data_IF_538029361768
#
_entry.id   IF_538029361768
#
_cell.length_a   1.000
_cell.length_b   1.000
_cell.length_c   1.000
_cell.angle_alpha   90.00
_cell.angle_beta   90.00
_cell.angle_gamma   90.00
#
_symmetry.space_group_name_H-M   'P 1'
#
loop_
_entity.id
_entity.type
_entity.pdbx_description
1 polymer ?
#
# COMPACT_ATOMS: atom_id res chain seq x y z
N UNK A 1 6.94 20.71 16.60
CA UNK A 1 6.15 19.91 15.12
C UNK A 1 4.71 21.03 15.10
N UNK A 2 4.58 21.88 14.23
CA UNK A 2 3.39 22.74 13.74
C UNK A 2 1.67 21.75 13.87
N UNK A 3 1.17 22.09 14.50
CA UNK A 3 -0.11 20.96 14.11
C UNK A 3 -0.58 21.03 12.75
N UNK A 4 -0.94 20.38 12.16
CA UNK A 4 -1.62 20.41 11.02
C UNK A 4 -2.74 20.88 11.10
N UNK A 5 -3.05 21.63 9.89
CA UNK A 5 -4.27 22.49 9.08
C UNK A 5 -5.42 21.89 8.86
N UNK A 6 -6.61 22.53 9.00
CA UNK A 6 -7.72 21.74 8.49
C UNK A 6 -7.72 20.89 6.86
N UNK A 7 -6.64 21.48 6.36
CA UNK A 7 -6.80 20.57 4.72
C UNK A 7 -5.77 19.46 4.50
N UNK A 8 -4.36 19.65 5.42
CA UNK A 8 -3.96 18.28 6.13
C UNK A 8 -4.63 17.66 6.75
N UNK A 9 -5.34 17.71 8.06
CA UNK A 9 -6.21 16.63 8.78
C UNK A 9 -7.37 16.13 7.71
N UNK A 10 -7.94 16.95 6.85
CA UNK A 10 -8.59 16.65 5.53
C UNK A 10 -8.00 15.02 4.48
N UNK A 11 -6.74 15.86 4.05
CA UNK A 11 -6.41 14.50 3.57
C UNK A 11 -5.35 13.68 4.23
N UNK A 12 -5.01 13.78 5.41
CA UNK A 12 -4.49 13.01 6.48
C UNK A 12 -5.90 11.50 6.87
N UNK A 13 -7.34 12.32 7.08
CA UNK A 13 -8.43 11.34 7.16
C UNK A 13 -8.86 10.60 5.47
N UNK A 14 -8.56 11.35 4.55
CA UNK A 14 -8.80 10.29 2.94
C UNK A 14 -8.07 9.89 3.03
N UNK A 15 -6.25 9.54 2.85
CA UNK A 15 -5.70 8.82 2.83
C UNK A 15 -5.47 7.15 3.77
N UNK A 16 -5.75 7.90 5.37
CA UNK A 16 -6.08 7.02 6.08
C UNK A 16 -7.66 5.99 5.62
N UNK A 17 -8.72 6.26 5.26
CA UNK A 17 -9.90 5.61 4.98
C UNK A 17 -9.89 4.93 3.27
N UNK A 18 -8.58 5.60 1.90
CA UNK A 18 -8.61 5.02 0.93
C UNK A 18 -7.01 3.36 1.57
N UNK A 19 -6.64 3.51 2.59
CA UNK A 19 -5.88 2.57 2.83
C UNK A 19 -6.88 1.34 3.26
N UNK A 20 -7.27 2.37 4.39
CA UNK A 20 -8.13 0.66 5.35
C UNK A 20 -9.10 0.30 3.83
N UNK A 21 -10.17 1.07 2.87
CA UNK A 21 -10.77 0.58 1.98
C UNK A 21 -10.01 -0.43 0.95
N UNK A 22 -8.75 0.17 0.97
CA UNK A 22 -8.35 -0.90 -0.13
C UNK A 22 -8.00 -2.34 0.54
N UNK A 23 -7.05 -2.43 1.73
CA UNK A 23 -6.77 -3.40 2.57
C UNK A 23 -8.16 -4.44 2.58
N UNK A 24 -9.56 -3.81 3.15
CA UNK A 24 -10.28 -4.77 2.93
C UNK A 24 -10.74 -5.46 2.17
N UNK A 25 -10.87 -4.51 0.59
CA UNK A 25 -10.67 -5.13 -0.80
C UNK A 25 -10.08 -6.34 -0.97
N UNK A 26 -8.68 -5.98 -0.41
CA UNK A 26 -7.55 -6.97 -0.68
C UNK A 26 -8.18 -8.36 -0.19
N UNK A 27 -7.87 -7.93 1.21
CA UNK A 27 -8.36 -9.23 2.33
C UNK A 27 -9.45 -10.26 1.78
N UNK A 28 -10.58 -9.54 1.08
CA UNK A 28 -11.32 -10.36 0.77
C UNK A 28 -11.17 -10.76 -0.81
N UNK A 29 -10.66 -10.57 -1.60
CA UNK A 29 -10.40 -11.07 -2.50
C UNK A 29 -9.07 -12.39 -2.66
N UNK A 30 -8.03 -11.98 -1.47
CA UNK A 30 -7.09 -12.65 -0.88
C UNK A 30 -7.36 -14.38 -0.87
N UNK A 31 -8.67 -14.64 0.17
CA UNK A 31 -9.16 -15.76 0.49
C UNK A 31 -9.91 -16.29 -0.52
N UNK A 32 -10.24 -15.86 -2.22
CA UNK A 32 -11.02 -16.51 -3.15
C UNK A 32 -9.63 -17.43 -3.41
N UNK A 33 -10.55 -18.68 -3.88
CA UNK A 33 -9.99 -20.04 -4.13
C UNK A 33 -8.90 -20.59 -3.05
N UNK A 34 -8.68 -20.03 -1.86
CA UNK A 34 -7.79 -20.49 -0.63
C UNK A 34 -8.86 -21.79 0.38
N UNK A 35 -9.55 -21.80 -0.08
CA UNK A 35 -10.77 -23.01 0.51
C UNK A 35 -10.56 -24.17 0.30
N UNK A 36 -11.25 -25.22 0.68
CA UNK A 36 -11.66 -25.47 2.01
C UNK A 36 -9.88 -25.61 3.05
N UNK A 37 -9.34 -25.98 2.15
CA UNK A 37 -7.84 -26.08 2.89
C UNK A 37 -6.88 -24.65 2.68
N UNK A 38 -6.50 -23.82 3.17
CA UNK A 38 -5.70 -22.98 2.96
C UNK A 38 -4.43 -23.17 2.06
N UNK A 39 -4.45 -22.26 1.38
CA UNK A 39 -3.38 -22.53 0.46
C UNK A 39 -2.78 -21.33 -0.44
N UNK A 40 -1.44 -20.26 0.10
CA UNK A 40 -1.24 -19.54 0.00
C UNK A 40 -0.98 -19.19 -1.52
N UNK A 41 -0.25 -20.24 -2.55
CA UNK A 41 0.07 -19.94 -3.80
C UNK A 41 -1.68 -19.78 -4.29
N UNK A 42 -2.85 -20.82 -4.26
CA UNK A 42 -3.85 -20.22 -4.87
C UNK A 42 -4.54 -18.95 -4.93
N UNK A 43 -5.22 -18.65 -5.73
CA UNK A 43 -6.38 -17.38 -5.83
C UNK A 43 -5.56 -16.40 -7.23
N UNK A 44 -6.27 -15.37 -6.94
CA UNK A 44 -5.45 -14.04 -8.02
C UNK A 44 -4.96 -13.30 -7.24
N UNK A 45 -4.59 -13.75 -5.64
CA UNK A 45 -3.38 -12.93 -5.29
C UNK A 45 -2.38 -13.94 -4.65
N UNK A 46 -1.27 -14.28 -5.02
CA UNK A 46 -0.29 -15.56 -4.56
C UNK A 46 0.78 -14.64 -3.42
N UNK A 47 1.01 -16.09 -2.79
CA UNK A 47 1.91 -15.43 -1.55
C UNK A 47 1.42 -15.21 -0.06
N UNK A 48 2.33 -14.37 0.80
CA UNK A 48 1.66 -14.28 1.91
C UNK A 48 0.90 -13.03 2.14
N UNK A 49 0.09 -12.59 2.42
CA UNK A 49 -0.28 -10.69 2.58
C UNK A 49 -0.22 -10.20 3.59
N UNK A 50 0.77 -9.20 4.02
CA UNK A 50 0.57 -8.78 5.03
C UNK A 50 -0.11 -7.21 5.38
N UNK A 51 -1.43 -7.43 5.82
CA UNK A 51 -2.45 -5.92 6.22
C UNK A 51 -1.87 -5.01 7.05
N UNK A 52 -1.48 -3.88 6.57
CA UNK A 52 -1.26 -2.62 7.51
C UNK A 52 -2.35 -1.85 8.18
N UNK A 53 -3.78 -2.61 7.92
CA UNK A 53 -4.65 -2.29 9.25
C UNK A 53 -4.30 -1.70 10.43
N UNK A 54 -4.87 -0.92 10.66
CA UNK A 54 -4.65 -0.36 12.46
C UNK A 54 -3.54 0.73 12.16
N UNK A 55 -2.76 0.68 11.17
CA UNK A 55 -1.29 1.38 10.79
C UNK A 55 -1.48 2.65 10.27
N UNK A 56 -2.66 3.47 9.57
CA UNK A 56 -2.76 4.43 8.92
C UNK A 56 -2.12 5.55 9.25
N UNK A 57 -2.18 6.00 10.65
CA UNK A 57 -2.32 6.84 11.61
C UNK A 57 -0.50 7.52 11.04
N UNK A 58 0.04 6.36 11.53
CA UNK A 58 1.72 6.36 11.25
C UNK A 58 1.99 6.49 9.39
N UNK A 59 1.56 5.88 8.76
CA UNK A 59 1.71 6.56 7.24
C UNK A 59 1.58 8.14 7.13
N UNK A 60 0.03 8.80 7.51
CA UNK A 60 0.12 9.98 7.35
C UNK A 60 0.70 10.69 7.87
N UNK A 61 0.60 10.54 9.10
CA UNK A 61 1.82 11.35 10.49
C UNK A 61 2.66 12.13 10.01
N UNK A 62 3.45 10.74 9.34
CA UNK A 62 5.08 11.07 8.22
C UNK A 62 4.61 11.65 7.31
N UNK A 63 3.87 11.45 6.43
CA UNK A 63 3.92 11.78 5.06
C UNK A 63 3.01 13.25 4.85
N UNK A 64 2.45 13.81 5.84
CA UNK A 64 2.21 14.72 5.78
C UNK A 64 2.84 16.15 6.14
N UNK A 65 3.77 15.77 6.24
CA UNK A 65 5.08 16.81 6.80
C UNK A 65 6.39 17.00 5.74
N UNK A 66 6.27 15.57 4.93
CA UNK A 66 7.37 15.36 3.59
C UNK A 66 7.33 16.28 2.77
N UNK A 67 8.23 16.72 2.17
CA UNK A 67 8.37 16.99 0.75
C UNK A 67 8.19 16.08 -0.55
N UNK A 68 8.06 16.22 -1.61
CA UNK A 68 8.13 15.47 -2.88
C UNK A 68 9.35 14.94 -3.39
N UNK A 69 10.65 16.11 -2.72
CA UNK A 69 11.67 15.21 -2.84
C UNK A 69 12.42 14.28 -1.94
N UNK A 70 11.70 13.76 -0.77
CA UNK A 70 12.00 12.84 0.57
C UNK A 70 11.57 11.66 -0.25
N UNK A 71 12.89 10.96 -0.16
CA UNK A 71 12.69 9.22 0.09
C UNK A 71 11.92 9.01 1.45
N UNK A 72 11.12 7.34 1.01
CA UNK A 72 10.54 6.79 1.88
C UNK A 72 11.05 5.22 1.85
N UNK A 73 10.91 4.95 2.65
CA UNK A 73 11.31 3.12 2.68
C UNK A 73 10.58 2.69 3.46
N UNK A 74 9.66 1.85 3.35
CA UNK A 74 8.81 1.09 3.60
C UNK A 74 8.97 -0.69 4.45
N UNK A 75 8.45 -1.02 5.09
CA UNK A 75 8.69 -2.66 5.57
C UNK A 75 7.89 -3.70 4.92
N UNK A 76 7.80 -4.54 5.24
CA UNK A 76 6.94 -5.89 4.43
C UNK A 76 5.27 -5.44 5.03
N UNK A 77 4.60 -4.31 5.49
CA UNK A 77 3.43 -3.76 5.64
C UNK A 77 3.01 -2.72 4.95
N UNK A 78 3.67 -2.09 3.83
CA UNK A 78 4.14 -1.40 3.19
C UNK A 78 2.93 -0.02 2.56
N UNK A 79 1.56 -0.85 2.15
CA UNK A 79 0.38 -0.16 1.79
C UNK A 79 0.03 1.24 2.22
N UNK A 80 -0.12 1.12 3.37
CA UNK A 80 -0.67 2.25 4.07
C UNK A 80 0.39 3.67 3.72
N UNK A 81 1.76 3.54 3.27
CA UNK A 81 3.11 4.11 3.42
C UNK A 81 2.96 4.57 2.11
N UNK A 82 2.46 3.50 1.18
CA UNK A 82 2.28 3.70 -0.13
C UNK A 82 1.68 4.76 -0.54
N UNK A 83 0.39 4.17 -0.15
CA UNK A 83 -0.80 5.53 -0.60
C UNK A 83 -0.40 6.57 0.04
N UNK A 84 -0.19 6.96 1.32
CA UNK A 84 0.36 8.43 1.80
C UNK A 84 1.27 8.91 1.16
N UNK A 85 2.19 8.06 0.68
CA UNK A 85 3.51 8.99 -0.28
C UNK A 85 2.92 9.35 -1.62
N UNK A 86 1.28 8.68 -2.10
CA UNK A 86 1.10 8.84 -3.41
C UNK A 86 1.73 8.17 -4.74
N UNK A 87 1.73 6.89 -3.88
CA UNK A 87 2.13 5.35 -5.18
C UNK A 87 0.65 5.51 -5.69
N UNK A 88 0.62 5.93 -7.33
CA UNK A 88 -0.51 5.26 -7.89
C UNK A 88 -0.99 3.55 -7.48
N UNK A 89 -2.82 3.90 -7.19
CA UNK A 89 -3.10 3.43 -6.59
C UNK A 89 -3.56 1.78 -7.40
N UNK A 90 -4.01 2.45 -8.83
CA UNK A 90 -4.18 1.16 -9.67
C UNK A 90 -2.88 0.96 -10.17
N UNK A 91 -1.66 0.91 -10.46
CA UNK A 91 -0.63 0.58 -11.25
C UNK A 91 -0.29 -0.14 -9.61
N UNK A 92 -0.51 0.26 -8.23
CA UNK A 92 0.19 -0.85 -7.27
C UNK A 92 -0.68 -2.16 -7.19
N UNK A 93 -2.19 -1.74 -7.29
CA UNK A 93 -3.15 -2.67 -7.35
C UNK A 93 -2.53 -3.77 -8.54
N UNK A 94 -2.94 -3.45 -9.64
CA UNK A 94 -2.05 -3.86 -10.86
C UNK A 94 -0.80 -4.82 -10.24
N UNK A 95 0.45 -4.54 -9.59
CA UNK A 95 1.36 -4.87 -9.27
C UNK A 95 0.78 -6.48 -8.03
N UNK A 96 0.00 -5.73 -7.04
CA UNK A 96 -0.63 -6.89 -6.18
C UNK A 96 -0.96 -8.09 -6.80
N UNK A 97 -1.87 -7.74 -8.21
CA UNK A 97 -1.86 -9.13 -8.68
C UNK A 97 -1.58 -8.95 -9.84
N UNK A 98 -0.07 -9.37 -9.43
CA UNK A 98 0.84 -9.92 -10.89
C UNK A 98 0.43 -9.39 -12.55
N UNK A 99 -0.07 -8.18 -12.46
CA UNK A 99 -0.18 -7.95 -13.50
C UNK A 99 0.37 -7.23 -14.71
N UNK A 100 1.13 -6.90 -15.76
CA UNK A 100 2.45 -6.25 -16.81
C UNK A 100 2.42 -5.41 -16.32
N UNK A 101 1.32 -4.27 -16.07
CA UNK A 101 0.83 -2.93 -15.99
C UNK A 101 1.08 -2.52 -14.67
N UNK A 102 1.37 -3.12 -13.98
CA UNK A 102 2.08 -2.92 -12.35
C UNK A 102 3.63 -1.79 -12.22
N UNK A 103 3.81 -1.46 -11.32
CA UNK A 103 5.18 -1.06 -11.12
C UNK A 103 5.97 -1.38 -11.36
N UNK A 104 6.53 -2.55 -11.13
CA UNK A 104 7.79 -3.54 -11.41
C UNK A 104 7.31 -4.66 -12.58
N UNK A 105 6.13 -4.51 -13.28
CA UNK A 105 4.94 -5.29 -14.26
C UNK A 105 4.82 -6.65 -13.31
N UNK A 106 4.61 -6.82 -12.30
CA UNK A 106 3.52 -7.53 -11.55
C UNK A 106 4.99 -8.55 -10.82
N UNK A 107 5.91 -8.49 -10.33
CA UNK A 107 6.98 -8.84 -10.55
C UNK A 107 7.59 -8.89 -8.67
N UNK A 108 7.37 -8.20 -8.54
CA UNK A 108 6.98 -7.75 -6.70
C UNK A 108 6.29 -8.24 -6.15
N UNK A 109 4.79 -7.74 -6.32
CA UNK A 109 4.05 -8.52 -5.74
C UNK A 109 3.43 -7.55 -4.81
N UNK A 110 2.86 -7.76 -3.29
CA UNK A 110 2.53 -6.67 -2.48
C UNK A 110 3.65 -6.51 -1.91
N UNK A 111 4.81 -6.82 -1.09
CA UNK A 111 5.86 -6.64 -0.56
C UNK A 111 7.15 -5.63 -1.43
N UNK A 112 6.92 -5.67 -2.11
CA UNK A 112 8.09 -5.34 -2.72
C UNK A 112 7.99 -4.17 -3.93
N UNK A 113 6.89 -2.94 -3.23
CA UNK A 113 6.31 -2.11 -3.87
C UNK A 113 7.61 -1.09 -4.67
N UNK A 114 7.42 -0.55 -5.14
CA UNK A 114 8.47 0.65 -6.09
C UNK A 114 7.78 1.45 -7.14
N UNK A 115 8.10 2.93 -6.67
CA UNK A 115 7.77 3.82 -7.39
C UNK A 115 8.72 5.32 -7.42
N UNK A 116 9.66 5.39 -8.27
CA UNK A 116 10.68 6.37 -8.72
C UNK A 116 9.83 7.49 -8.70
N UNK A 117 8.54 8.01 -9.41
CA UNK A 117 8.21 9.10 -9.18
C UNK A 117 7.79 9.91 -8.19
N UNK A 118 7.43 9.22 -7.22
CA UNK A 118 7.10 9.67 -5.59
C UNK A 118 8.34 9.02 -4.55
N UNK A 119 9.32 8.71 -5.02
CA UNK A 119 10.48 8.11 -4.07
C UNK A 119 10.03 7.38 -3.12
N UNK A 120 9.50 6.42 -3.72
CA UNK A 120 8.81 4.88 -2.52
C UNK A 120 9.60 3.71 -3.04
N UNK A 121 10.12 3.08 -2.07
CA UNK A 121 10.42 1.88 -2.63
C UNK A 121 10.20 1.09 -0.80
N UNK A 122 10.34 -0.72 -1.02
CA UNK A 122 10.13 -1.16 -0.17
C UNK A 122 11.60 -1.60 0.15
N UNK A 123 12.12 -1.71 1.88
CA UNK A 123 13.33 -2.33 2.45
C UNK A 123 13.58 -3.77 1.88
N UNK A 124 12.80 -4.56 1.47
CA UNK A 124 13.60 -6.27 0.97
C UNK A 124 12.50 -7.17 1.73
#
# INVERSE_FOLDING_TARGET
MTQPNNSQRLWMYEQMLTSRYMEESIERIYMEGKTPVFNMAKGPIPGEMHLSNGQEPCAVGVCAHLEAADIVTATHRPHHIAVAKGVDLNEMMAEIFGKATGLSGGRGGHMHLFDGRVNFSCSG
#
